data_IF_000156612559
#
_entry.id   IF_000156612559
#
_cell.length_a   1.000
_cell.length_b   1.000
_cell.length_c   1.000
_cell.angle_alpha   90.00
_cell.angle_beta   90.00
_cell.angle_gamma   90.00
#
_symmetry.space_group_name_H-M   'P 1'
#
loop_
_entity.id
_entity.type
_entity.pdbx_description
1 polymer ?
#
# COMPACT_ATOMS: atom_id res chain seq x y z
N UNK A 1 14.45 5.26 -1.78
CA UNK A 1 12.94 4.97 -0.73
C UNK A 1 12.09 4.52 -2.10
N UNK A 2 11.41 3.57 -1.64
CA UNK A 2 10.63 3.00 -2.58
C UNK A 2 9.23 3.88 -2.25
N UNK A 3 8.42 3.65 -3.27
CA UNK A 3 6.80 4.03 -3.60
C UNK A 3 6.02 2.89 -4.02
N UNK A 4 5.12 2.44 -3.26
CA UNK A 4 4.06 1.77 -3.93
C UNK A 4 2.63 2.08 -4.01
N UNK A 5 1.90 2.20 -4.90
CA UNK A 5 0.63 2.91 -5.68
C UNK A 5 -0.22 1.89 -6.02
N UNK A 6 -1.61 1.68 -5.55
CA UNK A 6 -2.85 1.15 -5.43
C UNK A 6 -3.76 2.05 -6.17
N UNK A 7 -4.16 1.52 -7.76
CA UNK A 7 -4.58 2.57 -8.19
C UNK A 7 -6.15 1.23 -8.19
N UNK A 8 -7.58 2.78 -7.60
CA UNK A 8 -8.83 1.80 -7.61
C UNK A 8 -8.67 0.40 -6.76
N UNK A 9 -8.53 0.59 -5.74
CA UNK A 9 -8.38 -0.98 -4.98
C UNK A 9 -9.54 -1.11 -4.75
N UNK A 10 -10.32 -2.16 -4.86
CA UNK A 10 -11.59 -2.68 -4.40
C UNK A 10 -11.62 -3.49 -3.38
N UNK A 11 -11.19 -4.17 -3.09
CA UNK A 11 -10.83 -5.47 -2.12
C UNK A 11 -9.85 -4.66 -0.73
N UNK A 12 -10.86 -4.52 0.16
CA UNK A 12 -10.36 -3.59 1.53
C UNK A 12 -9.23 -4.40 2.08
N UNK A 13 -9.30 -5.74 2.85
CA UNK A 13 -8.16 -6.89 2.74
C UNK A 13 -6.88 -6.32 2.54
N UNK A 14 -6.55 -6.49 1.40
CA UNK A 14 -5.25 -6.23 0.02
C UNK A 14 -4.93 -4.84 0.43
N UNK A 15 -5.84 -3.98 0.56
CA UNK A 15 -5.14 -2.30 0.91
C UNK A 15 -4.16 -2.81 2.42
N UNK A 16 -5.20 -3.13 3.49
CA UNK A 16 -4.90 -3.30 4.92
C UNK A 16 -3.16 -3.97 4.92
N UNK A 17 -3.38 -5.30 4.04
CA UNK A 17 -2.11 -6.06 3.69
C UNK A 17 -0.90 -5.26 3.34
N UNK A 18 -0.78 -4.58 2.20
CA UNK A 18 -0.25 -3.27 1.68
C UNK A 18 0.22 -2.39 2.61
N UNK A 19 -0.85 -1.69 3.11
CA UNK A 19 -0.16 -0.75 4.09
C UNK A 19 0.59 -1.72 5.72
N UNK A 20 0.18 -2.28 5.92
CA UNK A 20 1.49 -3.36 6.66
C UNK A 20 2.50 -3.40 6.27
N UNK A 21 2.92 -3.79 4.88
CA UNK A 21 4.09 -3.96 4.18
C UNK A 21 5.11 -2.77 4.20
N UNK A 22 4.22 -2.04 3.47
CA UNK A 22 4.67 -0.47 3.65
C UNK A 22 5.08 0.25 5.05
N UNK A 23 4.34 -0.17 5.95
CA UNK A 23 4.95 0.28 7.18
C UNK A 23 6.48 -0.72 7.70
N UNK A 24 6.45 -2.27 7.77
CA UNK A 24 7.56 -2.25 8.03
C UNK A 24 8.64 -2.35 6.75
N UNK A 25 8.24 -2.09 6.08
CA UNK A 25 9.58 -1.94 4.67
C UNK A 25 10.05 -0.60 4.65
N UNK A 26 9.36 0.47 5.26
CA UNK A 26 9.47 1.98 5.11
C UNK A 26 9.40 2.49 3.47
N UNK A 27 8.40 1.66 2.84
CA UNK A 27 8.24 2.40 1.92
C UNK A 27 6.68 3.13 1.74
N UNK A 28 6.32 4.25 0.87
CA UNK A 28 5.28 5.47 1.07
C UNK A 28 4.32 4.32 0.02
N UNK A 29 3.22 4.67 0.53
CA UNK A 29 1.95 4.37 -0.08
C UNK A 29 1.02 5.36 -0.88
N UNK A 30 0.80 5.21 -2.00
CA UNK A 30 0.02 5.92 -2.52
C UNK A 30 -1.13 5.18 -2.76
N UNK A 31 -2.59 5.88 -2.82
CA UNK A 31 -3.78 5.41 -3.49
C UNK A 31 -4.76 6.20 -4.31
N UNK A 32 -4.74 5.92 -5.58
CA UNK A 32 -5.14 6.46 -6.55
C UNK A 32 -6.57 6.35 -6.72
#
# INVERSE_FOLDING_TARGET
>A
MFHVVLYRPEIPPNTGNVIRLCATTGCALHLV
#
